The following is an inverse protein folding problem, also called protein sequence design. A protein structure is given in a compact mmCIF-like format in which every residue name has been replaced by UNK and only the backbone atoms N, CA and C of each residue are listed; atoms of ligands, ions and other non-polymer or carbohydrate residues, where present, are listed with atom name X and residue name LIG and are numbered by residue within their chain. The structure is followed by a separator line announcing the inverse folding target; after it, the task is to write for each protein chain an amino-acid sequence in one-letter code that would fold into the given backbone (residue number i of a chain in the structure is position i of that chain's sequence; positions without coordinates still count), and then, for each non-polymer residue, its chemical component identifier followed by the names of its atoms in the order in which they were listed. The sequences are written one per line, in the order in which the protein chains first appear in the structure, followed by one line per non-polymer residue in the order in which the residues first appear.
data_IF_119815552738
#
_entry.id   IF_119815552738
#
_cell.length_a   1.000
_cell.length_b   1.000
_cell.length_c   1.000
_cell.angle_alpha   90.00
_cell.angle_beta   90.00
_cell.angle_gamma   90.00
#
_symmetry.space_group_name_H-M   'P 1'
#
loop_
_entity.id
_entity.type
_entity.pdbx_description
1 polymer ?
#
# COMPACT_ATOMS: atom_id res chain seq x y z
N UNK A 1 9.83 0.14 -7.84
CA UNK A 1 8.61 0.43 -9.18
C UNK A 1 7.85 0.89 -9.35
N UNK A 2 7.12 2.48 -9.33
CA UNK A 2 6.14 2.96 -8.68
C UNK A 2 5.70 3.58 -9.57
N UNK A 3 4.10 4.24 -9.74
CA UNK A 3 3.81 5.63 -10.15
C UNK A 3 3.12 6.74 -9.18
N UNK A 4 3.55 6.36 -8.30
CA UNK A 4 3.28 7.56 -7.15
C UNK A 4 2.13 7.72 -7.18
N UNK A 5 0.96 6.80 -7.34
CA UNK A 5 -0.68 7.33 -7.10
C UNK A 5 -1.03 6.11 -5.95
N UNK A 6 -0.44 5.54 -5.48
CA UNK A 6 -1.08 4.96 -3.88
C UNK A 6 -0.60 6.51 -2.84
N UNK A 7 0.42 7.10 -3.48
CA UNK A 7 0.67 8.80 -2.16
C UNK A 7 -0.36 9.22 -3.08
N UNK A 8 -1.10 9.31 -3.91
CA UNK A 8 -1.80 10.64 -4.65
C UNK A 8 -3.05 10.20 -4.07
N UNK A 9 -2.97 8.60 -4.04
CA UNK A 9 -4.57 8.40 -3.27
C UNK A 9 -5.24 8.44 -1.70
N UNK A 10 -4.24 8.37 -1.28
CA UNK A 10 -4.30 8.76 0.19
C UNK A 10 -4.45 10.42 1.00
N UNK A 11 -4.08 11.03 -0.25
CA UNK A 11 -4.31 12.52 0.07
C UNK A 11 -5.70 12.78 -0.23
N UNK A 12 -6.66 11.99 -0.67
CA UNK A 12 -7.83 11.97 -0.80
C UNK A 12 -9.41 11.25 0.32
N UNK A 13 -7.96 10.46 1.38
CA UNK A 13 -8.79 10.16 2.54
C UNK A 13 -9.81 11.20 3.07
N UNK A 14 -10.73 10.58 3.69
CA UNK A 14 -11.40 11.46 4.25
C UNK A 14 -11.96 10.89 6.01
N UNK A 15 -11.54 9.89 6.13
CA UNK A 15 -11.92 8.91 7.49
C UNK A 15 -10.54 8.18 7.86
N UNK A 16 -9.36 8.17 8.24
CA UNK A 16 -9.09 9.90 8.77
C UNK A 16 -8.64 10.51 7.78
N UNK A 17 -8.35 12.00 7.37
CA UNK A 17 -7.70 12.63 6.62
C UNK A 17 -6.20 12.30 6.99
N UNK A 18 -4.94 12.40 5.60
CA UNK A 18 -3.86 12.56 6.11
C UNK A 18 -3.45 13.46 7.36
N UNK A 19 -3.94 15.02 7.28
CA UNK A 19 -3.76 16.05 8.21
C UNK A 19 -4.39 15.60 9.42
N UNK A 20 -5.30 15.22 9.25
CA UNK A 20 -5.75 14.59 11.29
C UNK A 20 -5.37 13.88 11.73
N UNK A 21 -4.07 12.40 11.09
CA UNK A 21 -2.84 12.05 11.55
C UNK A 21 -1.81 13.07 12.05
N UNK A 22 -1.03 13.95 10.89
CA UNK A 22 -0.38 14.65 11.04
C UNK A 22 -0.46 15.64 12.34
N UNK A 23 -1.45 16.05 12.62
CA UNK A 23 -1.40 17.38 13.11
C UNK A 23 -2.64 16.74 14.80
N UNK A 24 -2.21 15.39 14.54
CA UNK A 24 -3.17 14.55 16.40
C UNK A 24 -4.29 15.10 16.50
N UNK A 25 -4.85 15.09 15.46
CA UNK A 25 -6.45 15.58 15.99
C UNK A 25 -7.33 14.07 16.22
N UNK A 26 -6.46 13.11 16.00
CA UNK A 26 -7.16 11.65 16.20
C UNK A 26 -6.25 11.33 18.05
N UNK A 27 -7.47 11.36 19.22
CA UNK A 27 -6.81 11.00 20.60
C UNK A 27 -5.65 9.87 20.52
N UNK A 28 -5.01 9.81 21.09
CA UNK A 28 -4.29 8.84 21.25
C UNK A 28 -3.09 8.35 20.17
N UNK A 29 -3.18 8.48 19.48
CA UNK A 29 -2.12 7.83 18.31
C UNK A 29 -1.15 8.95 18.65
N UNK A 30 0.55 7.94 18.44
CA UNK A 30 1.23 8.34 18.89
C UNK A 30 1.99 9.61 17.51
N UNK A 31 2.34 10.79 18.20
CA UNK A 31 3.16 11.84 16.97
C UNK A 31 3.96 11.37 15.76
N UNK A 32 2.58 11.90 14.62
CA UNK A 32 3.73 11.42 13.44
C UNK A 32 4.26 12.12 12.85
N UNK A 33 5.06 11.63 12.34
CA UNK A 33 6.49 12.28 11.68
C UNK A 33 6.76 11.56 9.95
N UNK A 34 5.45 12.27 8.91
CA UNK A 34 5.83 11.75 7.61
C UNK A 34 6.80 12.22 7.01
N UNK A 35 7.14 10.97 6.65
CA UNK A 35 8.46 11.21 5.36
C UNK A 35 7.98 10.54 3.77
N UNK A 36 7.52 11.32 2.89
CA UNK A 36 6.95 10.56 2.01
C UNK A 36 7.10 11.94 0.97
N UNK A 37 7.96 11.32 -0.04
CA UNK A 37 8.55 12.26 -1.17
C UNK A 37 7.73 13.09 -1.58
N UNK A 38 6.48 13.06 -2.35
CA UNK A 38 5.63 13.66 -2.59
C UNK A 38 5.04 15.24 -1.88
N UNK A 39 5.33 14.86 -0.67
CA UNK A 39 4.23 15.71 0.24
C UNK A 39 5.78 16.64 1.29
N UNK A 40 6.91 16.24 1.35
CA UNK A 40 7.93 15.99 2.01
C UNK A 40 8.14 17.72 2.14
N UNK A 41 8.01 18.86 2.87
CA UNK A 41 8.27 20.15 2.98
C UNK A 41 9.86 20.44 2.32
N UNK A 42 11.02 19.59 2.54
CA UNK A 42 11.98 19.61 2.39
C UNK A 42 12.35 20.12 0.97
N UNK A 43 13.44 20.66 -0.04
CA UNK A 43 14.08 20.82 -1.19
C UNK A 43 14.30 19.28 -1.65
N UNK A 44 14.06 18.26 -1.00
CA UNK A 44 14.45 17.16 -2.04
C UNK A 44 16.24 16.59 -1.55
N UNK A 45 16.93 16.12 -1.94
CA UNK A 45 18.03 15.44 -1.78
C UNK A 45 18.41 15.16 -0.42
N UNK A 46 19.34 15.24 -0.11
CA UNK A 46 20.44 15.03 1.07
C UNK A 46 19.54 15.16 2.62
N UNK A 47 18.95 16.16 2.61
CA UNK A 47 18.52 16.49 3.87
C UNK A 47 16.64 16.21 4.02
N UNK A 48 16.08 15.38 2.78
CA UNK A 48 14.98 13.86 2.59
C UNK A 48 15.78 12.93 2.99
N UNK A 49 16.49 12.45 2.55
CA UNK A 49 17.37 10.85 2.84
C UNK A 49 17.61 10.85 4.71
N UNK A 50 18.29 11.98 5.00
CA UNK A 50 18.96 11.91 6.71
C UNK A 50 17.86 11.16 7.52
N UNK A 51 16.61 11.10 7.68
CA UNK A 51 15.95 10.42 8.57
C UNK A 51 16.07 8.68 8.12
N UNK A 52 16.51 8.51 6.61
CA UNK A 52 16.05 7.59 6.53
C UNK A 52 17.76 6.77 6.45
N UNK A 53 18.86 7.77 6.21
CA UNK A 53 19.78 7.27 6.89
C UNK A 53 20.15 6.63 8.37
N UNK A 54 19.45 7.87 9.56
CA UNK A 54 19.54 7.67 10.55
C UNK A 54 19.29 6.19 11.26
N UNK A 55 17.76 5.64 10.08
CA UNK A 55 17.18 5.02 10.91
C UNK A 55 18.10 3.62 9.97
N UNK A 56 18.84 3.43 9.05
CA UNK A 56 19.79 2.35 8.73
C UNK A 56 21.18 2.26 9.88
N UNK A 57 21.32 3.53 10.04
CA UNK A 57 22.82 3.50 10.82
C UNK A 57 22.22 3.05 12.44
N UNK A 58 20.24 3.25 12.84
CA UNK A 58 19.86 3.08 14.36
C UNK A 58 20.13 4.11 15.15
N UNK A 59 20.52 5.19 14.57
CA UNK A 59 20.78 6.93 15.13
C UNK A 59 19.07 7.39 15.60
N UNK A 60 18.15 6.87 14.61
CA UNK A 60 16.89 7.55 14.77
C UNK A 60 16.47 7.40 16.20
N UNK A 61 16.14 8.52 16.54
CA UNK A 61 16.12 8.54 17.85
C UNK A 61 13.87 8.76 18.52
N UNK A 62 13.48 7.26 17.70
CA UNK A 62 12.50 6.77 16.90
C UNK A 62 12.20 5.79 16.61
N UNK A 63 10.92 4.62 16.78
CA UNK A 63 9.97 3.83 16.60
C UNK A 63 9.62 4.44 15.15
N UNK A 64 9.69 3.68 13.86
CA UNK A 64 9.22 3.60 12.47
C UNK A 64 8.15 2.47 12.02
N UNK A 65 7.47 3.50 11.45
CA UNK A 65 6.53 2.29 10.24
C UNK A 65 7.23 2.65 8.94
N UNK A 66 7.94 1.69 8.57
CA UNK A 66 8.18 1.23 6.90
C UNK A 66 7.19 1.16 5.91
N UNK A 67 7.26 2.39 5.01
CA UNK A 67 6.38 1.71 4.03
C UNK A 67 6.87 1.67 2.80
N UNK A 68 6.14 0.55 2.18
CA UNK A 68 6.79 0.63 0.47
C UNK A 68 5.47 0.65 -0.44
N UNK A 69 5.89 1.67 -1.29
CA UNK A 69 5.27 2.02 -2.33
C UNK A 69 5.44 1.62 -4.03
N UNK A 70 5.44 0.56 -4.17
CA UNK A 70 5.92 -0.12 -6.13
C UNK A 70 6.38 -1.37 -5.74
N UNK A 71 6.65 -1.96 -6.96
CA UNK A 71 7.28 -3.74 -6.80
C UNK A 71 8.71 -3.38 -6.47
N UNK A 72 9.13 -4.05 -6.15
CA UNK A 72 10.53 -4.46 -6.04
C UNK A 72 11.30 -5.47 -7.20
N UNK A 73 12.25 -4.70 -8.18
CA UNK A 73 12.91 -5.17 -9.04
C UNK A 73 14.07 -6.38 -8.50
N UNK A 74 13.94 -7.04 -9.42
CA UNK A 74 15.32 -8.00 -9.38
C UNK A 74 16.83 -7.62 -9.61
N UNK A 75 17.30 -6.83 -8.80
CA UNK A 75 18.55 -6.03 -8.66
C UNK A 75 19.76 -7.35 -9.34
N UNK A 76 19.37 -8.67 -9.31
CA UNK A 76 20.36 -9.65 -9.95
C UNK A 76 20.18 -10.25 -11.22
N UNK A 77 19.84 -9.55 -12.19
CA UNK A 77 20.06 -9.23 -13.73
C UNK A 77 19.48 -8.05 -14.19
N UNK A 78 19.99 -7.10 -13.38
CA UNK A 78 20.21 -5.41 -13.94
C UNK A 78 21.35 -5.47 -14.86
N UNK A 79 22.87 -6.15 -14.87
CA UNK A 79 23.90 -6.33 -15.45
C UNK A 79 24.57 -4.87 -14.99
N UNK A 80 25.22 -4.02 -15.20
CA UNK A 80 25.90 -3.67 -14.60
C UNK A 80 25.51 -2.13 -14.27
N UNK A 81 23.82 -2.04 -14.20
CA UNK A 81 22.86 -1.18 -14.02
C UNK A 81 22.70 -0.98 -12.86
N UNK A 82 21.02 -0.43 -12.36
CA UNK A 82 20.18 -1.06 -11.59
C UNK A 82 19.03 -0.43 -12.31
N UNK A 83 17.86 -0.95 -11.51
CA UNK A 83 16.44 -1.07 -12.24
C UNK A 83 16.11 -0.14 -11.35
N UNK A 84 15.84 0.61 -10.11
CA UNK A 84 15.54 1.55 -9.24
C UNK A 84 16.67 1.74 -7.64
N UNK A 85 16.44 3.18 -7.84
CA UNK A 85 17.38 3.79 -6.54
C UNK A 85 16.82 4.51 -5.72
N UNK A 86 17.14 4.97 -4.66
CA UNK A 86 16.52 5.70 -3.69
C UNK A 86 17.49 6.24 -3.01
N UNK A 87 18.20 7.82 -3.93
CA UNK A 87 18.96 8.53 -3.15
C UNK A 87 20.72 8.00 -3.25
N UNK A 88 21.63 8.56 -3.13
CA UNK A 88 23.00 8.07 -3.77
C UNK A 88 23.93 7.80 -2.05
N UNK A 89 24.76 6.66 -2.01
CA UNK A 89 25.90 6.34 -1.22
C UNK A 89 27.18 7.90 -0.73
N UNK A 90 26.58 8.43 0.16
CA UNK A 90 27.75 9.62 0.73
C UNK A 90 28.92 9.52 0.34
N UNK A 91 29.55 8.62 0.60
CA UNK A 91 31.08 8.06 0.47
C UNK A 91 31.19 7.55 -1.28
N UNK A 92 30.66 7.35 -1.63
CA UNK A 92 31.31 6.79 -3.56
C UNK A 92 30.19 7.49 -4.40
N UNK A 93 28.78 8.57 -3.96
CA UNK A 93 28.06 8.98 -4.93
C UNK A 93 27.38 7.78 -5.85
N UNK A 94 27.36 6.43 -5.98
CA UNK A 94 26.72 5.55 -6.03
C UNK A 94 25.31 5.45 -5.96
N UNK A 95 24.52 5.22 -6.72
CA UNK A 95 22.67 4.86 -6.72
C UNK A 95 22.69 3.77 -5.69
N UNK A 96 21.85 4.49 -4.29
CA UNK A 96 21.70 3.25 -3.75
C UNK A 96 20.34 2.70 -4.21
N UNK A 97 20.21 1.38 -4.47
CA UNK A 97 19.14 0.56 -4.98
C UNK A 97 18.02 0.65 -3.78
N UNK A 98 16.84 -0.19 -4.27
CA UNK A 98 15.82 -0.30 -3.71
C UNK A 98 15.87 -1.45 -3.02
N UNK A 99 16.94 -2.46 -2.88
CA UNK A 99 16.97 -3.18 -2.53
C UNK A 99 18.20 -3.33 -1.39
N UNK A 100 18.77 -2.43 -1.48
CA UNK A 100 19.87 -2.15 -0.82
C UNK A 100 19.26 -1.38 0.79
N UNK A 101 18.01 -0.71 0.29
CA UNK A 101 16.91 0.03 1.60
C UNK A 101 16.51 -1.31 1.99
N UNK A 102 16.06 -2.13 1.54
CA UNK A 102 15.04 -3.06 2.23
C UNK A 102 15.91 -4.64 2.63
N UNK A 103 17.15 -4.24 2.48
CA UNK A 103 18.10 -5.09 3.28
C UNK A 103 17.91 -4.81 4.73
N UNK A 104 17.55 -3.35 5.19
CA UNK A 104 18.43 -2.75 6.42
C UNK A 104 17.46 -2.21 6.87
N UNK A 105 16.44 -1.89 6.48
CA UNK A 105 15.39 -0.96 6.60
C UNK A 105 14.41 -1.92 7.80
N UNK A 106 13.51 -2.67 6.99
CA UNK A 106 12.26 -3.37 7.18
C UNK A 106 12.58 -4.42 8.80
N UNK A 107 13.84 -4.49 8.51
CA UNK A 107 14.57 -5.87 10.10
C UNK A 107 14.59 -4.47 11.38
N UNK A 108 14.63 -3.59 11.08
CA UNK A 108 14.84 -2.08 11.96
C UNK A 108 13.47 -1.49 12.40
N UNK A 109 12.45 -1.65 11.61
CA UNK A 109 11.17 -0.89 11.47
C UNK A 109 10.26 -1.61 12.29
N UNK A 110 9.70 -0.76 12.98
CA UNK A 110 8.34 -1.68 14.30
C UNK A 110 7.22 -1.91 13.29
N UNK A 111 6.93 -1.71 12.45
CA UNK A 111 6.25 -2.60 11.31
C UNK A 111 6.40 -2.00 9.90
N UNK A 112 5.96 -3.00 8.86
CA UNK A 112 6.40 -3.03 7.47
C UNK A 112 4.68 -2.71 6.73
N UNK A 113 4.80 -2.08 6.16
CA UNK A 113 3.44 -1.77 5.22
C UNK A 113 3.64 -1.78 3.89
N UNK A 114 2.94 -2.42 2.85
CA UNK A 114 3.21 -2.55 1.50
C UNK A 114 1.51 -1.88 1.02
N UNK A 115 2.35 -0.28 0.50
CA UNK A 115 1.27 0.13 0.44
C UNK A 115 0.75 0.21 -1.57
N UNK A 116 -0.43 -0.36 -2.10
CA UNK A 116 -0.68 -0.35 -3.24
C UNK A 116 -0.53 -2.25 -3.37
N UNK A 117 -0.98 -2.25 -4.76
CA UNK A 117 -1.50 -3.99 -5.40
C UNK A 117 0.52 -4.31 -5.94
N UNK A 118 0.91 -3.22 -6.62
CA UNK A 118 2.57 -3.50 -6.87
C UNK A 118 3.28 -3.84 -5.53
N UNK A 119 3.32 -3.17 -4.42
CA UNK A 119 4.20 -3.06 -3.42
C UNK A 119 3.79 -4.44 -2.80
N UNK A 120 2.60 -4.71 -2.42
CA UNK A 120 2.34 -6.40 -2.14
C UNK A 120 2.12 -7.38 -2.63
N UNK A 121 2.02 -7.53 -4.03
CA UNK A 121 2.08 -8.32 -4.97
C UNK A 121 2.88 -8.41 -6.22
N UNK A 122 3.68 -7.26 -6.84
CA UNK A 122 4.20 -7.34 -7.60
C UNK A 122 3.63 -6.46 -8.84
N UNK A 123 2.18 -6.41 -8.72
CA UNK A 123 1.45 -5.77 -9.52
C UNK A 123 1.79 -5.68 -11.31
N UNK A 124 0.80 -4.39 -11.77
CA UNK A 124 1.35 -4.21 -12.88
C UNK A 124 2.34 -4.32 -13.84
N UNK A 125 3.62 -4.11 -13.39
CA UNK A 125 4.88 -3.84 -13.26
C UNK A 125 5.57 -5.40 -12.77
N UNK A 126 5.02 -6.58 -12.07
CA UNK A 126 5.69 -7.71 -12.44
C UNK A 126 4.46 -8.67 -13.15
N UNK A 127 3.92 -8.14 -14.38
CA UNK A 127 3.31 -9.35 -15.85
C UNK A 127 4.15 -9.73 -16.08
N UNK A 128 3.49 -10.97 -16.79
CA UNK A 128 4.19 -11.52 -17.42
C UNK A 128 4.73 -10.54 -19.01
N UNK A 129 6.26 -10.84 -18.93
CA UNK A 129 7.21 -10.33 -20.09
C UNK A 129 7.94 -8.77 -19.73
N UNK A 130 7.68 -8.79 -18.38
CA UNK A 130 8.54 -7.83 -17.88
C UNK A 130 9.88 -8.15 -17.30
N UNK A 131 11.01 -7.23 -18.06
CA UNK A 131 12.18 -7.10 -17.71
C UNK A 131 13.21 -7.13 -16.80
N UNK A 132 12.13 -6.41 -15.54
CA UNK A 132 13.02 -6.29 -14.46
C UNK A 132 12.94 -7.94 -13.27
N UNK A 133 12.13 -8.51 -13.58
CA UNK A 133 11.60 -9.57 -12.57
C UNK A 133 10.81 -9.41 -11.38
N UNK A 134 10.38 -8.02 -11.25
CA UNK A 134 9.98 -7.33 -9.85
C UNK A 134 8.77 -8.23 -9.03
N UNK A 135 8.60 -8.14 -7.99
CA UNK A 135 7.92 -8.83 -7.23
C UNK A 135 7.09 -8.10 -6.00
N UNK A 136 6.62 -8.52 -5.29
CA UNK A 136 5.75 -8.67 -4.11
C UNK A 136 6.51 -8.04 -3.26
N UNK A 137 6.76 -7.17 -1.85
CA UNK A 137 7.17 -7.02 -0.89
C UNK A 137 7.66 -8.81 0.38
N UNK A 138 6.36 -9.50 0.31
CA UNK A 138 6.71 -10.78 0.89
C UNK A 138 7.45 -11.80 0.26
N UNK A 139 7.11 -11.42 -1.13
CA UNK A 139 8.07 -12.57 -1.74
C UNK A 139 9.86 -11.94 -2.01
N UNK A 140 10.18 -10.68 -1.54
CA UNK A 140 11.57 -10.28 -0.72
C UNK A 140 11.83 -10.53 0.27
N UNK A 141 10.93 -10.22 0.92
CA UNK A 141 11.59 -10.63 2.68
C UNK A 141 11.24 -11.79 2.86
N UNK A 142 10.41 -12.34 2.87
CA UNK A 142 9.91 -13.81 3.14
C UNK A 142 7.96 -13.35 3.37
N UNK A 143 7.31 -14.55 2.95
CA UNK A 143 5.67 -14.39 3.83
C UNK A 143 6.19 -14.77 4.78
N UNK A 144 6.55 -15.16 5.82
CA UNK A 144 7.08 -14.98 7.07
C UNK A 144 7.39 -14.08 7.87
N UNK A 145 8.01 -13.40 7.13
CA UNK A 145 8.82 -12.28 8.07
C UNK A 145 7.86 -11.99 8.79
N UNK A 146 9.01 -10.98 9.83
CA UNK A 146 8.74 -10.41 10.85
C UNK A 146 9.28 -9.03 11.84
N UNK A 147 9.14 -7.89 11.68
CA UNK A 147 9.16 -6.68 11.68
C UNK A 147 10.06 -6.33 13.27
N UNK A 148 10.81 -5.48 13.71
CA UNK A 148 11.21 -5.39 14.82
C UNK A 148 9.96 -5.20 16.26
N UNK A 149 9.26 -4.65 15.60
CA UNK A 149 7.67 -4.61 16.61
C UNK A 149 6.70 -6.31 16.28
N UNK A 150 7.34 -7.38 15.88
CA UNK A 150 6.93 -8.26 15.64
C UNK A 150 5.54 -9.02 14.98
N UNK A 151 5.65 -7.75 14.08
CA UNK A 151 4.07 -7.85 13.04
C UNK A 151 4.78 -8.50 11.49
N UNK A 152 3.82 -9.20 11.30
CA UNK A 152 3.67 -9.78 9.58
C UNK A 152 4.12 -8.15 9.11
N UNK A 153 4.31 -8.46 7.52
CA UNK A 153 3.58 -7.43 6.77
C UNK A 153 2.62 -7.31 6.80
N UNK A 154 2.46 -5.89 6.83
CA UNK A 154 0.72 -5.49 6.80
C UNK A 154 0.14 -4.79 5.12
N UNK A 155 -0.02 -5.80 4.10
CA UNK A 155 -0.59 -5.64 2.78
C UNK A 155 -1.68 -5.00 2.73
N UNK A 156 -1.63 -3.66 2.05
CA UNK A 156 -3.11 -2.73 1.80
C UNK A 156 -2.85 -2.84 0.41
N UNK A 157 -3.59 -3.74 -0.72
CA UNK A 157 -3.66 -3.69 -1.88
C UNK A 157 -4.41 -2.75 -2.57
N UNK A 158 -4.46 -2.50 -3.99
CA UNK A 158 -5.34 -1.84 -4.90
C UNK A 158 -4.53 -0.83 -5.80
N UNK A 159 -5.23 -0.29 -6.76
CA UNK A 159 -4.29 -0.05 -7.72
C UNK A 159 -4.82 1.39 -8.55
N UNK A 160 -5.36 2.07 -8.02
CA UNK A 160 -4.01 2.69 -6.55
C UNK A 160 -4.90 2.18 -5.84
N UNK A 161 -4.61 2.47 -4.21
CA UNK A 161 -4.97 1.75 -2.92
C UNK A 161 -6.15 2.59 -2.81
N UNK A 162 -7.61 2.20 -2.56
CA UNK A 162 -8.43 3.22 -1.87
C UNK A 162 -8.17 4.06 -0.47
N UNK A 163 -8.67 5.46 -0.67
CA UNK A 163 -7.68 6.80 0.09
C UNK A 163 -8.01 5.77 1.70
N UNK A 164 -9.41 5.87 1.70
CA UNK A 164 -9.97 5.52 3.64
C UNK A 164 -8.93 3.97 4.08
N UNK A 165 -9.22 3.08 3.23
CA UNK A 165 -8.73 2.02 3.08
C UNK A 165 -7.22 1.70 3.84
N UNK A 166 -6.39 2.26 3.13
CA UNK A 166 -5.32 2.98 3.82
C UNK A 166 -4.80 3.97 4.91
N UNK A 167 -5.77 4.67 4.77
CA UNK A 167 -5.52 5.72 6.30
C UNK A 167 -6.76 5.12 7.80
N UNK A 168 -7.13 4.05 7.41
CA UNK A 168 -8.26 2.95 8.54
C UNK A 168 -6.66 2.27 8.97
N UNK A 169 -6.15 1.53 7.64
CA UNK A 169 -5.00 0.44 8.21
C UNK A 169 -3.95 1.08 8.94
N UNK A 170 -3.65 2.00 8.37
CA UNK A 170 -1.93 3.26 9.23
C UNK A 170 -2.81 3.40 10.91
N UNK A 171 -3.91 4.34 10.80
CA UNK A 171 -4.45 4.46 12.19
C UNK A 171 -4.73 3.19 13.00
N UNK A 172 -4.88 2.13 12.55
CA UNK A 172 -4.94 0.65 13.42
C UNK A 172 -3.34 0.47 13.97
N UNK A 173 -2.47 0.64 13.10
CA UNK A 173 -1.05 0.50 13.36
C UNK A 173 -0.64 1.20 14.16
N UNK A 174 -0.97 2.58 14.03
CA UNK A 174 -0.56 3.95 15.26
C UNK A 174 -1.61 3.21 16.39
N UNK A 175 -2.34 2.77 16.46
CA UNK A 175 -2.91 2.67 17.58
C UNK A 175 -2.23 1.07 18.27
N UNK A 176 -2.10 0.61 17.44
CA UNK A 176 -1.45 -1.24 17.86
C UNK A 176 0.38 -0.62 18.52
N UNK A 177 0.55 0.71 17.66
CA UNK A 177 1.72 0.83 18.42
C UNK A 177 1.81 1.57 20.04
N UNK A 178 1.01 2.58 19.87
CA UNK A 178 0.62 3.17 21.01
C UNK A 178 -0.18 1.88 22.74
N UNK A 179 -0.19 0.48 22.35
CA UNK A 179 -0.56 -0.14 22.90
C UNK A 179 -1.97 -0.20 23.23
N UNK A 180 -2.80 0.64 22.48
CA UNK A 180 -4.27 0.86 22.64
C UNK A 180 -5.38 -0.09 21.80
N UNK A 181 -4.53 -0.78 20.35
CA UNK A 181 -5.23 -1.63 19.96
C UNK A 181 -4.38 -3.10 19.57
N UNK A 182 -5.31 -4.42 19.79
CA UNK A 182 -4.45 -5.97 19.77
C UNK A 182 -3.60 -5.99 18.23
N UNK A 183 -3.19 -6.49 18.08
CA UNK A 183 -2.82 -7.35 16.63
C UNK A 183 -3.30 -6.99 15.77
N UNK A 184 -3.01 -6.55 14.22
CA UNK A 184 -3.99 -6.35 13.40
C UNK A 184 -4.41 -7.91 12.90
N UNK A 185 -5.40 -8.03 12.52
CA UNK A 185 -5.94 -8.86 12.11
C UNK A 185 -5.92 -9.11 10.48
N UNK A 186 -5.02 -10.19 9.87
CA UNK A 186 -5.10 -10.47 8.80
C UNK A 186 -5.14 -11.68 8.15
N UNK A 187 -5.17 -11.51 6.73
CA UNK A 187 -5.47 -12.61 6.17
C UNK A 187 -4.44 -14.00 5.46
N UNK A 188 -4.40 -14.72 5.39
CA UNK A 188 -3.47 -15.52 4.65
C UNK A 188 -2.68 -14.70 3.60
N UNK A 189 -3.15 -13.55 3.09
CA UNK A 189 -2.83 -12.99 2.08
C UNK A 189 -1.82 -11.83 2.45
N UNK A 190 -1.76 -11.73 4.30
CA UNK A 190 -1.27 -10.58 5.21
C UNK A 190 -2.35 -8.95 5.06
N UNK A 191 -3.54 -9.33 4.31
CA UNK A 191 -4.30 -8.27 4.24
C UNK A 191 -5.07 -7.89 5.22
N UNK A 192 -5.68 -6.97 5.68
CA UNK A 192 -6.91 -6.31 6.80
C UNK A 192 -7.86 -7.04 6.39
N UNK A 193 -8.70 -7.89 7.55
CA UNK A 193 -9.77 -8.71 7.41
C UNK A 193 -10.88 -8.55 7.35
N UNK A 194 -10.90 -6.77 7.88
CA UNK A 194 -12.28 -6.33 7.87
C UNK A 194 -12.24 -5.29 6.37
N UNK A 195 -11.34 -5.02 5.72
CA UNK A 195 -10.81 -4.54 4.21
C UNK A 195 -11.33 -5.26 3.02
N UNK A 196 -11.08 -6.55 3.49
CA UNK A 196 -10.66 -7.34 1.95
C UNK A 196 -11.11 -8.62 2.52
N UNK A 197 -12.18 -9.00 3.05
CA UNK A 197 -12.48 -10.64 3.68
C UNK A 197 -14.00 -10.81 3.00
N UNK A 198 -14.21 -9.55 2.17
CA UNK A 198 -15.96 -9.74 1.34
C UNK A 198 -15.12 -9.71 -0.18
N UNK A 199 -16.08 -9.99 -1.19
CA UNK A 199 -15.86 -9.68 -2.45
C UNK A 199 -16.30 -8.64 -2.83
N UNK A 200 -15.97 -8.13 -4.01
CA UNK A 200 -16.78 -7.02 -4.65
C UNK A 200 -18.31 -7.14 -4.82
N UNK A 201 -18.46 -8.17 -5.14
CA UNK A 201 -19.94 -8.78 -5.47
C UNK A 201 -20.78 -8.54 -4.18
N UNK A 202 -20.28 -9.23 -3.34
CA UNK A 202 -21.16 -8.87 -2.15
C UNK A 202 -21.85 -7.59 -1.72
N UNK A 203 -21.17 -6.71 -2.28
CA UNK A 203 -20.80 -5.40 -1.79
C UNK A 203 -21.93 -4.16 -3.08
N UNK A 204 -21.94 -5.07 -3.96
CA UNK A 204 -22.46 -4.63 -5.37
C UNK A 204 -23.86 -4.44 -5.15
N UNK A 205 -24.47 -3.03 -5.52
CA UNK A 205 -25.47 -2.49 -5.72
C UNK A 205 -26.42 -3.01 -7.11
N UNK A 206 -25.52 -3.35 -7.85
CA UNK A 206 -25.92 -4.41 -9.01
C UNK A 206 -26.21 -5.55 -8.82
N UNK A 207 -26.14 -6.28 -7.91
CA UNK A 207 -26.18 -7.89 -7.27
C UNK A 207 -27.34 -8.13 -7.69
N UNK A 208 -29.32 -7.77 -7.69
CA UNK A 208 -30.46 -8.18 -8.05
C UNK A 208 -30.33 -8.23 -9.18
N UNK A 209 -29.35 -7.55 -10.24
CA UNK A 209 -29.70 -7.95 -11.61
C UNK A 209 -28.89 -8.83 -12.01
N UNK A 210 -27.92 -9.34 -11.24
CA UNK A 210 -26.95 -10.37 -11.61
C UNK A 210 -27.95 -11.63 -10.74
N UNK A 211 -28.76 -11.94 -9.29
CA UNK A 211 -29.70 -12.52 -9.27
C UNK A 211 -30.65 -12.88 -10.38
N UNK A 212 -31.10 -12.29 -10.93
CA UNK A 212 -32.32 -12.38 -12.03
C UNK A 212 -31.93 -12.93 -13.35
N UNK A 213 -30.64 -12.90 -13.55
CA UNK A 213 -29.80 -13.43 -15.05
C UNK A 213 -29.92 -12.09 -15.89
N UNK A 214 -29.92 -11.08 -15.20
CA UNK A 214 -30.32 -9.97 -16.32
C UNK A 214 -29.31 -8.93 -16.57
N UNK A 215 -28.49 -9.34 -17.22
CA UNK A 215 -26.80 -8.70 -17.79
C UNK A 215 -26.91 -7.61 -18.72
N UNK A 216 -25.66 -6.90 -18.48
CA UNK A 216 -25.56 -6.09 -19.87
C UNK A 216 -24.96 -6.25 -20.66
N UNK A 217 -25.36 -6.11 -21.91
CA UNK A 217 -24.80 -6.47 -23.24
C UNK A 217 -23.94 -5.61 -24.04
N UNK A 218 -23.45 -4.22 -23.24
CA UNK A 218 -22.67 -2.76 -23.15
C UNK A 218 -22.78 -2.07 -22.35
N UNK A 219 -21.22 -1.13 -22.56
CA UNK A 219 -20.88 -0.58 -21.20
C UNK A 219 -22.30 0.53 -20.30
N UNK A 220 -23.53 0.85 -21.47
CA UNK A 220 -23.89 1.95 -21.37
C UNK A 220 -25.60 1.65 -20.51
N UNK A 221 -25.23 -0.20 -20.42
CA UNK A 221 -26.44 -0.77 -19.63
C UNK A 221 -26.43 -0.29 -17.93
N UNK A 222 -26.71 -0.24 -17.30
CA UNK A 222 -27.57 0.13 -15.50
C UNK A 222 -27.03 -1.34 -14.82
N UNK A 223 -27.48 -2.43 -15.58
CA UNK A 223 -27.29 -3.84 -15.08
C UNK A 223 -26.09 -4.35 -14.86
N UNK A 224 -26.34 -5.75 -14.23
CA UNK A 224 -24.60 -6.18 -13.67
C UNK A 224 -24.13 -6.95 -15.01
N UNK A 225 -22.51 -6.31 -14.97
CA UNK A 225 -21.66 -6.64 -16.05
C UNK A 225 -21.03 -7.80 -16.25
N UNK A 226 -21.34 -8.94 -15.44
CA UNK A 226 -20.41 -10.11 -15.40
C UNK A 226 -20.20 -10.36 -16.67
N UNK A 227 -20.85 -10.30 -17.55
CA UNK A 227 -20.97 -10.89 -19.12
C UNK A 227 -19.73 -10.19 -19.92
N UNK A 228 -19.64 -9.00 -19.76
CA UNK A 228 -18.81 -7.92 -20.07
C UNK A 228 -17.49 -7.14 -19.39
N UNK A 229 -17.07 -8.61 -18.90
CA UNK A 229 -15.58 -8.67 -17.89
C UNK A 229 -15.65 -8.03 -16.68
N UNK A 230 -16.80 -7.68 -15.92
CA UNK A 230 -16.53 -7.87 -14.50
C UNK A 230 -16.20 -9.55 -13.70
N UNK A 231 -15.04 -8.84 -12.94
CA UNK A 231 -14.33 -9.79 -11.75
C UNK A 231 -15.54 -10.04 -10.26
N UNK A 232 -15.91 -9.00 -10.22
CA UNK A 232 -16.80 -9.01 -9.12
C UNK A 232 -16.59 -10.20 -8.33
N UNK A 233 -17.32 -11.59 -8.41
CA UNK A 233 -17.42 -12.61 -7.88
C UNK A 233 -16.26 -13.33 -7.31
N UNK A 234 -15.43 -12.83 -7.67
CA UNK A 234 -14.20 -13.29 -7.09
C UNK A 234 -13.32 -12.34 -6.79
N UNK A 235 -13.21 -11.24 -6.86
CA UNK A 235 -12.02 -9.75 -6.65
C UNK A 235 -12.68 -10.04 -5.18
N UNK A 236 -11.76 -9.71 -4.03
CA UNK A 236 -11.69 -9.34 -2.51
C UNK A 236 -11.55 -8.20 -2.58
N UNK A 237 -12.45 -6.82 -2.47
CA UNK A 237 -12.01 -5.28 -2.39
C UNK A 237 -13.39 -4.77 -1.86
N UNK A 238 -13.56 -4.28 -1.14
CA UNK A 238 -14.91 -3.14 -0.59
C UNK A 238 -15.47 -2.09 -1.35
N UNK A 239 -14.62 -1.77 -2.41
CA UNK A 239 -14.97 -0.72 -2.94
C UNK A 239 -16.61 -0.21 -3.63
N UNK A 240 -16.79 -1.05 -4.12
CA UNK A 240 -18.57 -1.04 -4.04
C UNK A 240 -19.27 -1.37 -2.87
N UNK A 241 -19.29 -1.50 -1.84
CA UNK A 241 -19.50 -1.55 -0.48
C UNK A 241 -19.61 0.18 -0.23
N UNK A 242 -18.06 0.75 -0.48
CA UNK A 242 -17.73 1.76 0.68
C UNK A 242 -18.16 3.25 -0.27
N UNK A 243 -17.78 2.73 -1.41
CA UNK A 243 -17.53 3.96 -2.63
C UNK A 243 -16.13 4.47 -3.05
N UNK A 244 -15.49 4.96 -3.53
CA UNK A 244 -14.24 5.70 -3.65
C UNK A 244 -14.32 6.57 -2.71
N UNK A 245 -14.36 7.94 -3.24
CA UNK A 245 -14.35 9.02 -2.38
C UNK A 245 -15.43 9.59 -1.68
N UNK A 246 -15.84 9.37 -0.32
CA UNK A 246 -16.97 10.14 0.41
C UNK A 246 -18.29 9.43 -0.45
N UNK A 247 -18.12 8.05 -0.46
CA UNK A 247 -18.76 7.59 -1.12
C UNK A 247 -19.49 7.34 -2.49
N UNK A 248 -18.38 8.70 -2.93
CA UNK A 248 -18.86 8.75 -4.37
C UNK A 248 -17.75 7.97 -5.09
N UNK A 249 -18.27 7.49 -6.65
CA UNK A 249 -17.57 6.27 -7.54
C UNK A 249 -16.98 4.69 -7.38
N UNK A 250 -16.75 4.22 -7.45
CA UNK A 250 -16.15 2.55 -7.40
C UNK A 250 -16.03 1.89 -8.77
N UNK A 251 -16.41 1.04 -8.97
CA UNK A 251 -16.05 0.23 -10.53
C UNK A 251 -17.45 -0.32 -11.03
N UNK A 252 -18.28 -1.47 -10.91
CA UNK A 252 -18.84 -2.13 -11.40
C UNK A 252 -20.63 -1.34 -10.38
N UNK A 253 -20.16 -0.81 -9.78
CA UNK A 253 -21.25 0.10 -9.74
C UNK A 253 -21.96 1.15 -10.27
N UNK A 254 -20.97 1.77 -10.87
CA UNK A 254 -21.07 3.06 -11.29
C UNK A 254 -20.82 2.98 -13.15
N UNK A 255 -20.72 1.66 -13.34
CA UNK A 255 -20.52 1.73 -14.60
C UNK A 255 -19.75 0.33 -14.70
#
# INVERSE_FOLDING_TARGET
MSCDGDSVSITAAMQPTIEDVLLGNIPGLPKVHLHNKVLSPTLGGDEFLQPFFDAVNGTLDAPFVFVLEGSVPNENINGDGYWTSFGNDPATGEPLTLSWWLDRLPQKAWAVVACGTCATYGGIHAMAGNPTGCMGLADYLGWDFRSAGGLPIVNVPGCPVQPDNFMETLTWVLYQAAGLAPTIPLDDLLRPQWLFGKTVHEGCDRAGYYEQGDFAHDYNSPKCQVKIGCWGPVVQCNVTKRGWMNGIGGCPNVG
#
